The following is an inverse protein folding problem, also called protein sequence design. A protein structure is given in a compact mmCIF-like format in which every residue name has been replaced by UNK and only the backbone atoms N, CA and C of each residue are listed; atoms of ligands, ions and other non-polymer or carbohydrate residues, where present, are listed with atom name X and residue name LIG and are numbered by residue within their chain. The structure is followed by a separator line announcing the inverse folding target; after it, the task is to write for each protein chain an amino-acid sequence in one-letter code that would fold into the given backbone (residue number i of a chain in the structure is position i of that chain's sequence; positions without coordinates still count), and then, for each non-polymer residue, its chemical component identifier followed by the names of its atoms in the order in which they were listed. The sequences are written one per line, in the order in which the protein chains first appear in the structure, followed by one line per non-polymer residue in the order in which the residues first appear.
data_IF_779391900687
#
_entry.id   IF_779391900687
#
_cell.length_a   1.000
_cell.length_b   1.000
_cell.length_c   1.000
_cell.angle_alpha   90.00
_cell.angle_beta   90.00
_cell.angle_gamma   90.00
#
_symmetry.space_group_name_H-M   'P 1'
#
loop_
_entity.id
_entity.type
_entity.pdbx_description
1 polymer ?
#
# COMPACT_ATOMS: atom_id res chain seq x y z
N UNK A 1 -44.81 -18.77 18.26
CA UNK A 1 -43.62 -17.24 16.60
C UNK A 1 -43.43 -15.65 17.41
N UNK A 2 -42.35 -15.87 17.93
CA UNK A 2 -42.31 -14.38 18.21
C UNK A 2 -40.68 -14.07 18.56
N UNK A 3 -39.62 -14.87 17.77
CA UNK A 3 -38.38 -14.65 18.06
C UNK A 3 -37.30 -14.58 16.79
N UNK A 4 -38.25 -14.29 15.72
CA UNK A 4 -38.26 -13.98 14.35
C UNK A 4 -37.92 -12.34 14.12
N UNK A 5 -38.27 -11.56 15.19
CA UNK A 5 -38.17 -9.99 14.70
C UNK A 5 -36.86 -9.12 15.47
N UNK A 6 -36.08 -9.65 16.49
CA UNK A 6 -35.08 -9.01 16.89
C UNK A 6 -33.46 -9.12 16.26
N UNK A 7 -33.42 -10.04 15.24
CA UNK A 7 -32.63 -10.22 14.38
C UNK A 7 -32.14 -9.26 13.03
N UNK A 8 -33.52 -8.60 12.89
CA UNK A 8 -33.51 -7.62 11.79
C UNK A 8 -33.34 -6.48 11.97
N UNK A 9 -33.66 -5.82 13.41
CA UNK A 9 -33.45 -5.00 13.92
C UNK A 9 -32.17 -4.31 14.85
N UNK A 10 -30.83 -5.51 14.60
CA UNK A 10 -29.46 -5.37 14.81
C UNK A 10 -29.08 -5.01 13.29
N UNK A 11 -29.53 -5.26 12.31
CA UNK A 11 -28.67 -5.12 11.12
C UNK A 11 -28.69 -3.53 10.66
N UNK A 12 -30.19 -2.96 11.37
CA UNK A 12 -30.22 -1.76 10.66
C UNK A 12 -29.83 -0.63 11.48
N UNK A 13 -28.73 -1.01 12.09
CA UNK A 13 -27.53 0.00 12.97
C UNK A 13 -26.56 0.11 12.25
N UNK A 14 -26.34 -0.10 11.41
CA UNK A 14 -25.34 0.55 10.67
C UNK A 14 -25.66 2.31 10.48
N UNK A 15 -25.30 2.96 11.19
CA UNK A 15 -25.27 4.31 11.18
C UNK A 15 -24.31 4.71 9.57
N UNK A 16 -25.32 5.37 9.03
CA UNK A 16 -24.58 6.20 8.00
C UNK A 16 -24.12 7.49 8.94
N UNK A 17 -22.61 7.17 9.26
CA UNK A 17 -22.17 8.00 9.93
C UNK A 17 -21.85 9.85 9.71
N UNK A 18 -23.14 10.42 9.61
CA UNK A 18 -22.16 12.02 9.80
C UNK A 18 -21.26 11.84 9.08
N UNK A 19 -21.81 12.68 7.42
CA UNK A 19 -20.91 13.39 6.80
C UNK A 19 -20.91 14.86 7.24
N UNK A 20 -20.18 15.64 8.61
CA UNK A 20 -19.93 16.98 8.75
C UNK A 20 -19.09 16.70 10.24
N UNK A 21 -18.11 16.56 10.25
CA UNK A 21 -17.28 17.22 11.24
C UNK A 21 -16.06 17.72 10.60
N UNK A 22 -16.25 18.77 9.80
CA UNK A 22 -14.83 18.89 9.04
C UNK A 22 -13.09 19.19 10.42
N UNK A 23 -12.86 18.14 10.68
CA UNK A 23 -11.67 17.65 11.92
C UNK A 23 -10.43 17.89 10.71
N UNK A 24 -9.92 19.13 10.97
CA UNK A 24 -8.64 19.07 10.31
C UNK A 24 -7.63 17.34 10.87
N UNK A 25 -7.64 16.59 9.69
CA UNK A 25 -6.91 15.57 9.94
C UNK A 25 -5.70 15.18 9.57
N UNK A 26 -4.81 15.62 10.28
CA UNK A 26 -3.00 14.96 10.22
C UNK A 26 -2.95 14.27 8.73
N UNK A 27 -2.11 14.57 7.74
CA UNK A 27 -1.84 13.96 7.03
C UNK A 27 -0.46 13.57 7.25
N UNK A 28 0.11 12.01 7.21
CA UNK A 28 1.35 11.61 7.54
C UNK A 28 1.47 11.19 5.52
N UNK A 29 2.78 11.55 5.05
CA UNK A 29 3.01 11.13 3.56
C UNK A 29 4.51 9.83 3.71
N UNK A 30 4.42 9.18 3.37
CA UNK A 30 5.29 8.02 3.10
C UNK A 30 5.49 7.42 1.98
N UNK A 31 6.91 7.31 1.14
CA UNK A 31 7.26 7.02 0.06
C UNK A 31 8.66 6.95 -0.58
N UNK A 32 9.09 5.52 -1.18
CA UNK A 32 10.31 5.32 -1.53
C UNK A 32 11.28 4.49 -0.23
N UNK A 33 10.22 3.81 0.30
CA UNK A 33 10.78 2.70 1.27
C UNK A 33 11.80 1.75 1.13
N UNK A 34 11.53 1.29 -0.27
CA UNK A 34 12.83 0.31 -1.29
C UNK A 34 12.94 -0.72 -0.15
N UNK A 35 12.23 -1.34 0.81
CA UNK A 35 12.12 -2.12 1.97
C UNK A 35 13.55 -2.06 2.63
N UNK A 36 13.53 -0.37 2.71
CA UNK A 36 14.61 -0.31 4.63
C UNK A 36 13.79 -0.15 5.17
N UNK A 37 13.48 -1.16 6.54
CA UNK A 37 12.54 -0.63 7.51
C UNK A 37 13.34 0.24 8.40
N UNK A 38 14.32 0.04 8.83
CA UNK A 38 14.79 1.14 9.50
C UNK A 38 14.88 2.48 9.01
N UNK A 39 14.63 2.95 7.88
CA UNK A 39 14.03 4.30 7.23
C UNK A 39 12.30 4.41 8.01
N UNK A 40 11.79 3.37 7.72
CA UNK A 40 10.37 3.44 8.45
C UNK A 40 10.51 3.70 9.73
N UNK A 41 11.05 3.26 10.59
CA UNK A 41 11.42 3.74 12.18
C UNK A 41 11.76 4.86 12.30
N UNK A 42 12.97 5.58 11.22
CA UNK A 42 12.64 6.57 11.80
C UNK A 42 11.83 7.66 11.24
N UNK A 43 11.26 7.59 9.95
CA UNK A 43 9.92 8.14 9.51
C UNK A 43 8.95 8.11 11.25
N UNK A 44 9.00 7.19 11.27
CA UNK A 44 7.79 6.93 12.60
C UNK A 44 8.19 7.41 13.83
N UNK A 45 9.31 7.84 14.08
CA UNK A 45 9.72 8.60 15.52
C UNK A 45 9.99 10.19 15.43
N UNK A 46 9.76 10.91 13.99
CA UNK A 46 9.39 11.94 14.00
C UNK A 46 7.97 12.02 13.43
N UNK A 47 7.00 11.27 13.52
CA UNK A 47 5.63 11.26 12.76
C UNK A 47 4.61 11.68 14.15
N UNK A 48 3.79 12.35 13.86
CA UNK A 48 2.80 12.94 14.56
C UNK A 48 1.37 12.02 14.42
N UNK A 49 1.49 11.24 13.49
CA UNK A 49 0.41 10.55 12.70
C UNK A 49 0.86 8.82 12.92
N UNK A 50 1.97 8.40 12.72
CA UNK A 50 1.86 6.79 12.76
C UNK A 50 2.90 6.89 13.94
N UNK A 51 2.76 5.08 13.84
CA UNK A 51 2.97 4.80 15.24
C UNK A 51 3.67 3.30 15.28
N UNK A 52 4.67 2.48 16.07
CA UNK A 52 5.32 1.10 15.80
C UNK A 52 4.83 0.89 17.10
N UNK A 53 3.90 -0.39 16.94
CA UNK A 53 3.60 -1.46 18.52
C UNK A 53 4.67 -2.18 18.27
N UNK A 54 5.15 -2.51 19.24
CA UNK A 54 6.07 -3.71 19.72
C UNK A 54 5.56 -5.01 20.16
N UNK A 55 5.60 -6.58 19.86
CA UNK A 55 4.95 -7.99 20.23
C UNK A 55 5.97 -8.62 19.61
N UNK A 56 6.94 -8.69 20.71
CA UNK A 56 8.36 -9.50 21.21
C UNK A 56 9.08 -9.00 19.79
N UNK A 57 9.58 -9.99 18.93
CA UNK A 57 10.82 -9.27 17.93
C UNK A 57 9.98 -8.22 16.53
N UNK A 58 8.83 -8.42 16.41
CA UNK A 58 7.74 -7.99 15.59
C UNK A 58 7.38 -6.65 16.03
N UNK A 59 7.61 -5.73 14.53
CA UNK A 59 7.20 -4.17 14.61
C UNK A 59 5.82 -4.36 14.26
N UNK A 60 4.72 -3.38 14.52
CA UNK A 60 3.25 -3.41 13.68
C UNK A 60 3.71 -1.95 13.28
N UNK A 61 3.20 -1.48 12.05
CA UNK A 61 3.07 -0.01 11.72
C UNK A 61 1.45 0.16 11.77
N UNK A 62 1.37 1.50 12.93
CA UNK A 62 -0.26 1.39 12.85
C UNK A 62 -0.24 3.08 12.72
N UNK A 63 -1.63 3.46 12.72
CA UNK A 63 -1.75 4.97 12.49
C UNK A 63 -3.07 5.56 13.02
N UNK A 64 -2.91 6.46 14.09
CA UNK A 64 -3.26 7.51 14.79
C UNK A 64 -4.89 7.61 14.48
N UNK A 65 -5.62 7.90 15.14
CA UNK A 65 -7.17 7.98 14.75
C UNK A 65 -7.41 8.84 13.60
N UNK A 66 -6.70 10.30 14.48
CA UNK A 66 -7.04 11.68 13.79
C UNK A 66 -6.26 11.81 12.50
N UNK A 67 -5.79 10.30 11.93
CA UNK A 67 -4.79 11.05 10.70
C UNK A 67 -5.25 10.07 9.72
N UNK A 68 -4.31 10.26 8.35
CA UNK A 68 -4.72 9.81 7.24
C UNK A 68 -3.26 9.64 6.42
N UNK A 69 -3.01 7.94 6.05
CA UNK A 69 -1.89 8.02 5.48
C UNK A 69 -2.12 8.09 3.81
N UNK A 70 -0.88 8.18 3.13
CA UNK A 70 -0.58 8.15 2.18
C UNK A 70 0.51 7.57 1.40
N UNK A 71 0.40 6.70 0.70
CA UNK A 71 1.68 6.12 0.84
C UNK A 71 2.47 6.02 -0.71
N UNK A 72 2.96 6.90 -1.28
CA UNK A 72 3.79 7.27 -2.29
C UNK A 72 4.18 6.34 -3.70
N UNK A 73 4.35 5.04 -2.92
CA UNK A 73 4.73 3.94 -3.75
C UNK A 73 6.04 3.58 -3.58
N UNK A 74 6.80 3.15 -4.50
CA UNK A 74 7.73 2.13 -4.19
C UNK A 74 8.16 1.10 -2.65
N UNK A 75 7.66 0.61 -2.72
CA UNK A 75 7.50 -0.24 -0.79
C UNK A 75 8.89 -1.03 -0.54
N UNK A 76 9.22 -1.48 -2.11
CA UNK A 76 10.08 -2.53 -2.22
C UNK A 76 11.10 -2.68 -3.39
N UNK A 77 11.80 -2.38 -2.79
CA UNK A 77 13.06 -3.02 -4.55
C UNK A 77 14.57 -3.24 -3.88
N UNK A 78 15.07 -2.50 -2.71
CA UNK A 78 16.63 -2.97 -2.25
C UNK A 78 16.65 -3.34 -1.50
N UNK A 79 16.19 -3.78 -0.05
CA UNK A 79 15.83 -3.80 0.93
C UNK A 79 15.25 -5.02 1.68
N UNK A 80 16.35 -5.60 2.19
CA UNK A 80 15.70 -7.16 3.35
C UNK A 80 14.75 -7.17 3.42
N UNK A 81 13.63 -6.22 3.85
CA UNK A 81 12.08 -6.23 5.07
C UNK A 81 11.23 -5.70 3.64
N UNK A 82 11.32 -6.08 2.52
CA UNK A 82 10.59 -5.81 1.09
C UNK A 82 8.86 -6.05 1.65
N UNK A 83 8.82 -7.57 1.70
CA UNK A 83 8.05 -8.77 2.05
C UNK A 83 7.04 -7.29 3.49
N UNK A 84 7.88 -7.55 4.88
CA UNK A 84 7.44 -6.79 6.06
C UNK A 84 6.67 -5.46 5.22
N UNK A 85 7.32 -4.67 4.60
CA UNK A 85 6.65 -3.22 4.23
C UNK A 85 5.54 -3.14 3.61
N UNK A 86 5.34 -4.66 2.63
CA UNK A 86 4.16 -5.08 1.49
C UNK A 86 3.10 -4.80 2.64
N UNK A 87 3.40 -5.91 3.76
CA UNK A 87 2.63 -6.62 4.46
C UNK A 87 2.01 -5.87 5.36
N UNK A 88 3.05 -4.80 5.92
CA UNK A 88 2.36 -3.49 7.01
C UNK A 88 1.38 -2.47 6.26
N UNK A 89 1.69 -2.78 4.86
CA UNK A 89 0.85 -1.28 4.23
C UNK A 89 -0.42 -2.01 3.81
N UNK A 90 -0.81 -3.33 3.71
CA UNK A 90 -1.87 -4.03 3.02
C UNK A 90 -2.58 -4.14 4.51
N UNK A 91 -2.22 -4.48 5.72
CA UNK A 91 -2.71 -4.71 6.58
C UNK A 91 -3.47 -3.08 7.73
N UNK A 92 -2.44 -2.10 7.41
CA UNK A 92 -2.69 -0.74 7.26
C UNK A 92 -4.03 0.11 6.51
N UNK A 93 -4.39 -0.91 5.79
CA UNK A 93 -5.43 -0.54 4.30
C UNK A 93 -6.55 -1.65 4.47
N UNK A 94 -6.33 -2.53 5.47
CA UNK A 94 -7.68 -3.42 5.65
C UNK A 94 -8.07 -2.93 7.20
N UNK A 95 -6.90 -2.08 7.78
CA UNK A 95 -7.49 -1.55 9.27
C UNK A 95 -8.55 -0.80 9.02
N UNK A 96 -7.72 0.36 7.79
CA UNK A 96 -7.84 1.83 7.91
C UNK A 96 -8.08 2.22 6.48
N UNK A 97 -9.35 1.93 5.68
CA UNK A 97 -10.05 1.23 4.25
C UNK A 97 -9.98 3.13 3.83
N UNK A 98 -10.78 3.94 4.88
CA UNK A 98 -10.68 5.21 4.38
C UNK A 98 -9.88 6.06 4.41
N UNK A 99 -8.88 6.07 5.73
CA UNK A 99 -7.70 6.76 6.00
C UNK A 99 -6.37 6.23 5.50
N UNK A 100 -6.28 5.50 4.60
CA UNK A 100 -4.70 4.89 3.92
C UNK A 100 -5.15 4.74 2.56
N UNK A 101 -4.10 5.36 1.77
CA UNK A 101 -4.38 5.97 0.72
C UNK A 101 -2.87 5.04 -0.21
N UNK A 102 -3.39 3.99 -0.58
CA UNK A 102 -2.05 3.32 -1.80
C UNK A 102 -1.79 3.98 -2.76
N UNK A 103 -0.87 4.84 -3.47
CA UNK A 103 -0.33 4.90 -4.51
C UNK A 103 0.87 3.65 -4.85
N UNK A 104 0.87 3.75 -6.24
CA UNK A 104 1.52 2.59 -7.05
C UNK A 104 2.67 3.33 -7.64
N UNK A 105 4.33 3.04 -6.69
CA UNK A 105 5.45 3.63 -7.57
C UNK A 105 5.94 2.98 -9.11
N UNK A 106 6.45 3.24 -10.15
CA UNK A 106 7.00 2.87 -10.86
C UNK A 106 7.50 1.54 -10.62
N UNK A 107 8.75 0.93 -9.50
CA UNK A 107 9.00 0.19 -9.15
C UNK A 107 7.68 -1.49 -9.00
N UNK A 108 6.66 -0.29 -8.07
CA UNK A 108 5.91 -1.57 -7.78
C UNK A 108 4.94 -2.35 -8.90
N UNK A 109 4.74 -0.96 -10.11
CA UNK A 109 4.11 -1.59 -11.61
C UNK A 109 4.89 -2.48 -12.16
N UNK A 110 6.13 -2.14 -12.47
CA UNK A 110 7.07 -3.08 -13.02
C UNK A 110 7.32 -4.36 -12.55
N UNK A 111 7.35 -4.97 -10.89
CA UNK A 111 7.19 -5.78 -10.67
C UNK A 111 5.74 -6.87 -10.73
N UNK A 112 4.80 -5.82 -10.61
CA UNK A 112 3.47 -6.60 -10.99
C UNK A 112 3.17 -7.41 -12.38
N UNK A 113 3.98 -6.97 -13.75
CA UNK A 113 4.21 -6.26 -14.72
C UNK A 113 5.01 -7.79 -14.54
N UNK A 114 5.84 -8.18 -14.18
CA UNK A 114 6.62 -9.50 -14.36
C UNK A 114 5.99 -10.93 -13.92
N UNK A 115 5.03 -10.55 -13.40
CA UNK A 115 3.91 -11.85 -13.19
C UNK A 115 3.09 -12.04 -14.41
N UNK A 116 2.56 -11.00 -14.88
CA UNK A 116 2.23 -11.15 -16.45
C UNK A 116 3.28 -11.82 -17.29
N UNK A 117 4.62 -10.66 -17.31
CA UNK A 117 5.03 -11.06 -18.79
C UNK A 117 5.80 -12.60 -18.58
N UNK A 118 5.69 -13.15 -17.16
CA UNK A 118 6.19 -14.81 -17.08
C UNK A 118 4.71 -15.57 -17.31
N UNK A 119 4.12 -15.40 -17.77
CA UNK A 119 2.61 -15.85 -18.24
C UNK A 119 2.97 -16.48 -19.26
N UNK A 120 3.19 -18.07 -19.72
CA UNK A 120 3.90 -18.93 -20.80
C UNK A 120 3.09 -18.59 -21.94
N UNK A 121 1.76 -17.63 -22.34
CA UNK A 121 1.50 -17.10 -23.19
C UNK A 121 2.07 -15.80 -23.90
N UNK A 122 2.92 -15.06 -23.07
CA UNK A 122 3.89 -14.12 -23.05
C UNK A 122 5.29 -14.00 -24.25
N UNK A 123 5.85 -15.40 -23.38
CA UNK A 123 6.82 -15.31 -23.61
C UNK A 123 7.26 -16.17 -25.18
N UNK A 124 6.54 -15.49 -26.17
CA UNK A 124 6.72 -15.24 -27.97
C UNK A 124 8.32 -14.20 -28.43
N UNK A 125 9.20 -14.95 -28.01
CA UNK A 125 10.38 -14.35 -27.77
C UNK A 125 10.34 -13.99 -29.61
N UNK A 126 9.58 -13.65 -30.64
CA UNK A 126 9.70 -13.06 -31.50
C UNK A 126 8.78 -11.64 -31.22
N UNK A 127 8.47 -11.04 -30.52
CA UNK A 127 7.96 -9.81 -29.66
C UNK A 127 8.61 -8.64 -29.56
N UNK A 128 9.78 -9.48 -28.47
CA UNK A 128 10.21 -8.95 -27.67
C UNK A 128 11.71 -8.48 -28.21
N UNK A 129 12.24 -9.39 -29.68
CA UNK A 129 13.17 -8.85 -30.08
C UNK A 129 12.73 -7.41 -31.12
N UNK A 130 11.32 -7.30 -31.89
CA UNK A 130 11.17 -6.02 -32.47
C UNK A 130 10.99 -5.10 -31.07
N UNK A 131 10.93 -4.77 -30.23
CA UNK A 131 10.58 -3.16 -29.31
C UNK A 131 12.39 -3.24 -29.51
N UNK A 132 13.50 -3.84 -29.47
CA UNK A 132 14.81 -3.36 -29.12
C UNK A 132 15.69 -3.16 -30.46
N UNK A 133 15.40 -3.23 -31.64
CA UNK A 133 15.43 -3.19 -32.73
C UNK A 133 15.39 -1.56 -32.82
N UNK A 134 14.11 -1.05 -32.37
CA UNK A 134 13.85 0.47 -32.60
C UNK A 134 14.37 1.40 -31.96
N UNK A 135 15.29 0.84 -30.83
CA UNK A 135 16.31 2.19 -30.01
C UNK A 135 17.43 2.36 -30.46
N UNK A 136 18.02 0.85 -30.96
CA UNK A 136 19.54 1.18 -32.16
C UNK A 136 19.58 2.15 -33.19
N UNK A 137 18.28 2.37 -33.70
CA UNK A 137 18.10 3.04 -35.13
C UNK A 137 18.39 4.86 -34.60
N UNK A 138 18.24 5.08 -33.44
CA UNK A 138 18.81 6.74 -33.13
C UNK A 138 19.75 7.04 -32.38
N UNK A 139 20.78 6.38 -33.06
CA UNK A 139 22.15 6.83 -32.71
C UNK A 139 23.20 6.28 -34.02
N UNK A 140 22.90 7.19 -34.80
CA UNK A 140 23.66 7.08 -35.69
C UNK A 140 23.80 9.16 -36.55
N UNK A 141 23.88 10.05 -35.97
CA UNK A 141 24.46 10.51 -36.43
C UNK A 141 26.11 11.10 -35.72
#
# INVERSE_FOLDING_TARGET
MRYLSILLLNWMRMSVASVTANSTRRVALLTDVEGNWQYVRNVVRQSSCLQLTASGQEETLELRDDCVLVFGGDAGDKGDYTLKCYEQLVHLKEKHPDRVVLLVGNRDVNKMRLTSELNDTEMDLSFMAKGWCSAEDMLEY
#
